data_IF_969884596510
#
_entry.id   IF_969884596510
#
_cell.length_a   1.000
_cell.length_b   1.000
_cell.length_c   1.000
_cell.angle_alpha   90.00
_cell.angle_beta   90.00
_cell.angle_gamma   90.00
#
_symmetry.space_group_name_H-M   'P 1'
#
loop_
_entity.id
_entity.type
_entity.pdbx_description
1 polymer ?
#
# COMPACT_ATOMS: atom_id res chain seq x y z
N UNK A 1 7.66 9.93 -6.37
CA UNK A 1 6.45 10.04 -5.73
C UNK A 1 5.82 8.61 -5.25
N UNK A 2 5.80 8.64 -4.47
CA UNK A 2 4.27 7.28 -3.61
C UNK A 2 3.27 7.79 -2.95
N UNK A 3 2.54 7.30 -3.60
CA UNK A 3 1.36 7.71 -3.04
C UNK A 3 0.76 6.81 -1.81
N UNK A 4 0.49 7.16 -0.74
CA UNK A 4 -0.43 6.53 0.08
C UNK A 4 -1.75 6.73 0.64
N UNK A 5 -2.78 5.25 0.46
CA UNK A 5 -4.13 5.49 0.61
C UNK A 5 -4.38 5.19 1.96
N UNK A 6 -4.21 6.13 2.95
CA UNK A 6 -4.61 6.18 4.47
C UNK A 6 -6.05 5.63 4.35
N UNK A 7 -5.89 3.91 5.28
CA UNK A 7 -7.68 3.82 5.83
C UNK A 7 -7.43 3.87 7.12
N UNK A 8 -7.61 5.23 7.69
CA UNK A 8 -7.85 5.32 8.86
C UNK A 8 -6.77 5.13 9.93
N UNK A 9 -5.98 4.53 9.50
CA UNK A 9 -4.78 3.52 10.53
C UNK A 9 -3.70 4.66 11.53
N UNK A 10 -3.50 3.87 12.60
CA UNK A 10 -2.36 4.75 13.59
C UNK A 10 -1.00 4.84 13.41
N UNK A 11 -1.06 3.61 12.26
CA UNK A 11 0.54 2.79 11.67
C UNK A 11 0.88 3.51 10.65
N UNK A 12 0.13 4.51 9.93
CA UNK A 12 0.18 4.78 8.54
C UNK A 12 0.97 5.97 8.76
N UNK A 13 1.01 6.59 9.89
CA UNK A 13 2.03 7.54 10.15
C UNK A 13 3.74 6.89 10.02
N UNK A 14 4.11 5.43 10.53
CA UNK A 14 5.13 4.72 10.67
C UNK A 14 5.54 4.65 9.12
N UNK A 15 4.35 3.70 8.42
CA UNK A 15 4.63 3.73 6.94
C UNK A 15 5.03 4.81 6.59
N UNK A 16 4.59 5.98 6.19
CA UNK A 16 5.39 6.97 5.52
C UNK A 16 6.74 7.46 6.26
N UNK A 17 7.10 7.55 7.64
CA UNK A 17 8.17 7.79 8.22
C UNK A 17 9.11 6.87 7.14
N UNK A 18 9.10 5.50 7.73
CA UNK A 18 9.84 4.75 6.88
C UNK A 18 10.45 5.27 5.71
N UNK A 19 9.00 5.14 4.66
CA UNK A 19 8.92 5.48 2.92
C UNK A 19 9.92 6.70 3.05
N UNK A 20 9.78 7.75 4.02
CA UNK A 20 10.62 9.57 3.86
C UNK A 20 12.22 8.76 4.20
N UNK A 21 12.44 8.25 4.95
CA UNK A 21 14.17 7.45 5.39
C UNK A 21 14.74 6.89 4.10
N UNK A 22 13.75 6.38 3.73
CA UNK A 22 13.91 5.79 1.94
C UNK A 22 14.49 6.60 1.09
N UNK A 23 13.94 8.15 1.36
CA UNK A 23 14.35 9.12 0.56
C UNK A 23 12.84 9.48 -0.69
N UNK A 24 12.07 8.83 -0.40
CA UNK A 24 10.88 8.44 -0.90
C UNK A 24 9.69 10.22 -0.84
N UNK A 25 9.26 10.92 -1.82
CA UNK A 25 8.29 12.22 -1.77
C UNK A 25 7.08 11.21 -1.63
N UNK A 26 6.27 11.62 -0.49
CA UNK A 26 4.96 10.61 -0.59
C UNK A 26 4.24 11.92 -0.56
N UNK A 27 3.24 11.47 -0.98
CA UNK A 27 1.74 12.14 -0.86
C UNK A 27 0.66 11.20 0.06
N UNK A 28 -0.18 11.35 0.75
CA UNK A 28 -1.14 10.71 1.79
C UNK A 28 -2.42 11.00 1.58
N UNK A 29 -3.27 10.47 1.09
CA UNK A 29 -4.68 10.76 1.12
C UNK A 29 -5.40 9.86 1.83
N UNK A 30 -6.70 9.98 2.15
CA UNK A 30 -7.85 8.83 2.69
C UNK A 30 -8.29 8.03 1.62
N UNK A 31 -8.91 7.05 2.02
CA UNK A 31 -9.81 6.33 0.99
C UNK A 31 -10.70 6.70 0.20
N UNK A 32 -11.38 7.90 1.25
CA UNK A 32 -12.68 8.45 0.64
C UNK A 32 -12.09 9.73 0.40
N UNK A 33 -11.19 10.42 0.25
CA UNK A 33 -10.57 11.98 -0.24
C UNK A 33 -9.82 11.98 -1.17
N UNK A 34 -9.96 11.36 -1.82
CA UNK A 34 -9.11 11.26 -3.61
C UNK A 34 -9.65 10.40 -4.30
N UNK A 35 -10.34 10.33 -5.92
CA UNK A 35 -10.73 9.84 -6.51
C UNK A 35 -9.73 9.11 -7.76
N UNK A 36 -9.82 8.19 -8.62
CA UNK A 36 -9.15 7.16 -9.10
C UNK A 36 -8.48 8.54 -10.37
N UNK A 37 -9.37 9.15 -10.96
CA UNK A 37 -8.92 9.99 -11.90
C UNK A 37 -7.71 11.05 -11.22
N UNK A 38 -8.49 11.41 -10.12
CA UNK A 38 -6.97 12.51 -9.64
C UNK A 38 -5.60 11.80 -9.44
N UNK A 39 -5.63 10.37 -8.72
CA UNK A 39 -4.34 9.76 -8.57
C UNK A 39 -3.92 9.45 -10.00
N UNK A 40 -4.78 9.25 -11.38
CA UNK A 40 -4.29 8.78 -12.59
C UNK A 40 -3.32 10.30 -12.28
N UNK A 41 -4.09 11.42 -12.51
CA UNK A 41 -3.78 12.52 -12.58
C UNK A 41 -1.82 13.14 -11.94
N UNK A 42 -1.83 12.22 -11.13
CA UNK A 42 -0.53 12.38 -9.32
C UNK A 42 0.16 11.65 -10.67
N UNK A 43 0.34 11.18 -11.15
CA UNK A 43 1.11 10.05 -11.96
C UNK A 43 2.00 9.26 -10.70
N UNK A 44 1.44 8.59 -9.88
CA UNK A 44 2.23 7.72 -8.93
C UNK A 44 3.29 6.96 -9.64
N UNK A 45 4.35 6.32 -8.99
CA UNK A 45 5.82 5.71 -9.53
C UNK A 45 5.42 4.39 -8.64
N UNK A 46 4.71 5.13 -7.47
CA UNK A 46 4.18 3.77 -6.99
C UNK A 46 3.53 3.90 -5.88
N UNK A 47 2.07 3.03 -5.37
CA UNK A 47 1.00 3.18 -4.05
C UNK A 47 1.20 2.12 -3.35
N UNK A 48 1.06 2.92 -2.09
CA UNK A 48 0.75 1.73 -0.66
C UNK A 48 -0.73 1.93 -0.23
N UNK A 49 -0.89 0.98 0.42
CA UNK A 49 -2.24 0.92 0.35
C UNK A 49 -2.38 0.52 2.30
N UNK A 50 -2.70 1.01 2.85
CA UNK A 50 -2.12 1.15 4.53
C UNK A 50 -3.02 -0.04 4.91
N UNK A 51 -2.66 -0.17 5.86
CA UNK A 51 -3.65 -0.75 6.93
C UNK A 51 -4.37 -0.03 7.67
N UNK A 52 -5.62 -0.87 8.34
CA UNK A 52 -7.22 -0.30 8.47
C UNK A 52 -7.78 -1.22 9.38
N UNK A 53 -8.49 -0.49 10.03
CA UNK A 53 -9.84 -0.99 10.57
C UNK A 53 -11.17 -1.62 9.76
N UNK A 54 -11.49 -2.58 10.17
CA UNK A 54 -13.04 -3.00 9.55
C UNK A 54 -12.72 -4.74 8.31
N UNK A 55 -13.28 -5.13 7.05
CA UNK A 55 -13.04 -5.59 6.52
C UNK A 55 -12.65 -5.21 4.88
N UNK A 56 -12.38 -5.68 3.56
CA UNK A 56 -11.95 -5.10 2.53
C UNK A 56 -12.61 -4.13 1.84
N UNK A 57 -14.14 -4.72 2.46
CA UNK A 57 -15.34 -3.92 1.84
C UNK A 57 -15.50 -2.18 2.41
N UNK A 58 -15.00 -1.84 3.35
CA UNK A 58 -14.36 -1.08 3.90
C UNK A 58 -13.61 -0.05 3.78
N UNK A 59 -12.40 -0.80 2.16
CA UNK A 59 -11.27 -0.23 2.07
C UNK A 59 -11.36 1.44 1.23
N UNK A 60 -12.89 1.47 0.53
CA UNK A 60 -12.81 2.92 -0.10
C UNK A 60 -12.43 2.72 -1.06
N UNK A 61 -11.68 3.95 -1.67
CA UNK A 61 -10.75 3.45 -3.37
C UNK A 61 -10.30 2.53 -3.59
N UNK A 62 -9.21 1.83 -2.27
CA UNK A 62 -8.78 1.07 -2.49
C UNK A 62 -8.57 0.08 -3.74
N UNK A 63 -9.80 -0.90 -3.97
CA UNK A 63 -10.36 -2.06 -4.33
C UNK A 63 -10.41 -1.58 -6.02
N UNK A 64 -10.49 -0.02 -6.15
CA UNK A 64 -10.74 0.21 -7.77
C UNK A 64 -9.32 0.75 -7.68
N UNK A 65 -8.62 1.34 -7.17
CA UNK A 65 -6.97 1.39 -7.32
C UNK A 65 -6.15 -0.10 -7.57
N UNK A 66 -6.43 -0.82 -6.90
CA UNK A 66 -5.74 -2.21 -7.45
C UNK A 66 -6.35 -2.79 -8.38
N UNK A 67 -7.53 -2.88 -8.90
CA UNK A 67 -8.24 -3.62 -9.92
C UNK A 67 -7.58 -2.60 -11.67
N UNK A 68 -7.44 -1.36 -11.23
CA UNK A 68 -7.31 -0.30 -12.24
C UNK A 68 -5.98 0.39 -12.67
N UNK A 69 -5.12 0.10 -11.38
CA UNK A 69 -3.79 0.96 -11.29
C UNK A 69 -2.85 -0.33 -11.03
N UNK A 70 -3.34 -1.43 -10.55
CA UNK A 70 -2.39 -2.42 -10.05
C UNK A 70 -1.56 -2.94 -11.64
N UNK A 71 -2.28 -3.17 -12.25
CA UNK A 71 -1.81 -4.00 -13.79
C UNK A 71 -0.49 -3.11 -14.48
N UNK A 72 0.09 -1.53 -14.01
CA UNK A 72 0.68 -0.45 -14.64
C UNK A 72 1.48 0.32 -13.37
N UNK A 73 1.55 0.33 -11.94
CA UNK A 73 2.07 0.61 -10.98
C UNK A 73 2.20 -0.15 -10.04
N UNK A 74 3.23 -0.55 -9.50
CA UNK A 74 3.41 -1.14 -8.17
C UNK A 74 2.77 -0.65 -6.90
N UNK A 75 1.92 -1.65 -6.33
CA UNK A 75 1.18 -1.61 -5.39
C UNK A 75 1.07 -2.47 -4.25
N UNK A 76 1.84 -2.07 -3.15
CA UNK A 76 2.04 -2.92 -2.14
C UNK A 76 0.81 -2.47 -0.76
N UNK A 77 0.26 -3.66 -0.85
CA UNK A 77 -1.16 -3.70 0.63
C UNK A 77 -0.36 -4.13 1.74
N UNK A 78 -0.87 -3.05 2.78
CA UNK A 78 -0.53 -3.96 4.00
C UNK A 78 -1.99 -4.62 5.40
N UNK A 79 -1.77 -5.37 5.46
CA UNK A 79 -2.96 -5.69 6.73
C UNK A 79 -4.14 -5.34 5.81
N UNK A 80 -4.99 -4.63 6.09
CA UNK A 80 -6.55 -3.99 5.56
C UNK A 80 -6.02 -4.31 3.60
N UNK A 81 -4.76 -3.91 3.59
CA UNK A 81 -4.63 -3.40 1.96
C UNK A 81 -4.07 -4.88 1.22
N UNK A 82 -3.68 -5.91 1.92
CA UNK A 82 -3.21 -6.82 1.55
C UNK A 82 -4.53 -7.61 1.05
N UNK A 83 -5.70 -7.54 2.40
CA UNK A 83 -6.63 -8.43 1.98
C UNK A 83 -7.65 -7.91 1.39
N UNK A 84 -7.78 -6.82 0.97
CA UNK A 84 -7.84 -5.88 -0.49
C UNK A 84 -7.53 -6.35 -1.60
N UNK A 85 -6.36 -7.06 -1.75
CA UNK A 85 -5.75 -7.88 -2.50
C UNK A 85 -6.20 -9.76 -2.58
N UNK A 86 -6.52 -9.51 -1.68
CA UNK A 86 -6.57 -11.61 -1.21
C UNK A 86 -6.65 -12.25 -0.32
N UNK A 87 -6.49 -13.04 0.10
CA UNK A 87 -7.44 -13.98 1.15
C UNK A 87 -6.55 -13.26 2.58
N UNK A 88 -7.41 -13.29 3.72
CA UNK A 88 -6.54 -13.37 5.06
C UNK A 88 -6.15 -13.90 5.97
N UNK A 89 -5.63 -14.83 5.38
CA UNK A 89 -5.12 -16.08 6.49
C UNK A 89 -3.70 -15.99 5.58
N UNK A 90 -3.39 -15.59 4.76
CA UNK A 90 -1.87 -15.90 3.92
C UNK A 90 -1.34 -14.75 4.47
N UNK A 91 0.04 -14.81 5.00
CA UNK A 91 0.79 -13.97 5.55
C UNK A 91 1.42 -13.12 4.30
N UNK A 92 1.44 -13.33 2.82
CA UNK A 92 2.27 -12.73 1.83
C UNK A 92 2.00 -13.07 0.75
N UNK A 93 1.45 -12.16 -0.53
CA UNK A 93 1.23 -13.13 -1.51
C UNK A 93 1.66 -11.93 -2.72
N UNK A 94 1.61 -11.53 -4.00
CA UNK A 94 1.94 -11.12 -5.45
C UNK A 94 1.27 -11.64 -6.46
N UNK A 95 0.94 -10.83 -6.84
CA UNK A 95 -0.06 -11.12 -8.45
C UNK A 95 1.10 -11.52 -9.31
N UNK A 96 0.83 -12.88 -9.95
CA UNK A 96 1.74 -13.38 -11.07
C UNK A 96 1.94 -12.71 -12.22
N UNK A 97 1.33 -11.50 -12.66
CA UNK A 97 1.30 -10.94 -13.71
C UNK A 97 1.39 -9.71 -13.70
N UNK A 98 1.19 -8.91 -12.52
CA UNK A 98 1.02 -7.84 -12.36
C UNK A 98 1.96 -6.86 -10.97
N UNK A 99 2.40 -6.14 -10.83
CA UNK A 99 3.70 -5.89 -9.73
C UNK A 99 2.73 -5.71 -7.99
N UNK A 100 2.18 -6.13 -8.22
CA UNK A 100 0.82 -6.23 -6.90
C UNK A 100 1.55 -7.45 -5.49
N UNK A 101 1.87 -6.56 -4.61
CA UNK A 101 2.55 -7.47 -3.50
C UNK A 101 0.91 -6.93 -2.23
N UNK A 102 0.90 -7.64 -0.88
CA UNK A 102 0.35 -7.91 0.01
C UNK A 102 0.95 -8.63 1.30
N UNK A 103 1.32 -7.58 2.39
CA UNK A 103 1.36 -8.65 3.61
C UNK A 103 0.68 -8.08 4.56
N UNK A 104 0.35 -9.48 5.33
CA UNK A 104 -1.03 -9.64 6.40
C UNK A 104 -0.25 -8.91 7.97
N UNK A 105 0.76 -8.73 7.70
CA UNK A 105 1.79 -8.00 9.03
C UNK A 105 2.43 -6.70 8.30
N UNK A 106 2.98 -6.31 9.53
CA UNK A 106 3.14 -4.53 9.36
C UNK A 106 4.11 -4.44 9.45
N UNK A 107 5.38 -3.96 8.25
CA UNK A 107 6.62 -4.38 8.02
C UNK A 107 7.12 -2.67 8.52
N UNK A 108 6.07 -1.77 9.03
CA UNK A 108 6.26 -0.72 9.74
C UNK A 108 6.35 -0.77 11.41
N UNK A 109 5.98 -1.96 11.87
CA UNK A 109 6.36 -2.40 13.20
C UNK A 109 7.57 -3.13 13.54
N UNK A 110 8.28 -2.26 15.18
CA UNK A 110 9.17 -2.29 16.02
C UNK A 110 9.75 -3.90 15.81
N UNK A 111 8.53 -4.43 15.87
CA UNK A 111 8.43 -6.11 16.02
C UNK A 111 8.99 -6.60 14.30
N UNK A 112 9.03 -6.03 13.75
CA UNK A 112 9.28 -6.62 12.31
C UNK A 112 10.75 -6.16 12.25
N UNK A 113 12.28 -7.00 12.41
CA UNK A 113 13.48 -6.45 12.60
C UNK A 113 13.75 -6.27 10.64
N UNK A 114 13.40 -7.15 9.60
CA UNK A 114 13.75 -6.77 8.60
C UNK A 114 12.69 -5.60 7.97
N UNK A 115 12.01 -5.38 8.56
CA UNK A 115 10.56 -4.39 7.74
C UNK A 115 10.97 -3.33 6.69
N UNK A 116 12.18 -2.56 7.42
CA UNK A 116 12.87 -1.69 6.33
C UNK A 116 13.15 -2.36 4.55
N UNK A 117 13.94 -3.20 5.04
CA UNK A 117 14.31 -4.08 3.61
C UNK A 117 13.41 -4.81 3.08
N UNK A 118 12.18 -4.95 3.60
CA UNK A 118 10.65 -5.17 3.10
C UNK A 118 10.17 -4.15 1.92
N UNK A 119 10.63 -2.63 2.61
CA UNK A 119 9.70 -1.87 1.78
C UNK A 119 10.68 -1.53 1.01
N UNK A 120 12.11 -1.07 1.24
CA UNK A 120 13.27 -1.34 0.18
C UNK A 120 13.18 -2.35 -1.01
N UNK A 121 12.74 -3.33 -0.91
CA UNK A 121 12.75 -3.86 -1.93
C UNK A 121 11.33 -3.86 -2.63
N UNK A 122 10.38 -3.22 -1.86
CA UNK A 122 9.09 -3.23 -2.94
C UNK A 122 9.54 -1.36 -3.90
N UNK A 123 9.93 -0.89 -3.17
CA UNK A 123 10.69 0.54 -4.13
C UNK A 123 11.51 -0.15 -5.25
N UNK A 124 12.56 -0.99 -4.74
CA UNK A 124 13.14 -1.81 -6.24
C UNK A 124 12.23 -2.23 -7.48
N UNK A 125 11.12 -2.32 -6.95
CA UNK A 125 10.17 -3.41 -7.76
C UNK A 125 10.16 -2.54 -9.56
N UNK A 126 10.26 -2.49 -10.40
CA UNK A 126 10.47 -1.68 -11.84
C UNK A 126 9.05 -2.13 -12.82
#
# INVERSE_FOLDING_TARGET
MLLVIDNYDSFTYNLVQYFGELGQEIQVFRNDQITLDEIRALHPDHIVISPGPGDPEDGGISLEVIRELGPTTPILGVCLGHQCIGQEEVMGLRHREFPITGVQFHPESILTEYGKELLANFLAQT
#
